data_IF_568069203555
#
_entry.id   IF_568069203555
#
_cell.length_a   1.000
_cell.length_b   1.000
_cell.length_c   1.000
_cell.angle_alpha   90.00
_cell.angle_beta   90.00
_cell.angle_gamma   90.00
#
_symmetry.space_group_name_H-M   'P 1'
#
loop_
_entity.id
_entity.type
_entity.pdbx_description
1 polymer ?
#
# COMPACT_ATOMS: atom_id res chain seq x y z
N UNK A 1 -16.42 -16.07 22.21
CA UNK A 1 -16.14 -17.27 22.02
C UNK A 1 -16.59 -18.52 22.93
N UNK A 2 -16.72 -19.52 21.74
CA UNK A 2 -17.91 -20.84 22.28
C UNK A 2 -16.93 -21.92 21.96
N UNK A 3 -17.24 -22.80 23.26
CA UNK A 3 -16.51 -24.45 23.76
C UNK A 3 -17.35 -25.29 23.31
N UNK A 4 -17.04 -25.74 22.47
CA UNK A 4 -17.73 -27.73 22.20
C UNK A 4 -17.41 -28.24 23.41
N UNK A 5 -17.49 -28.83 24.24
CA UNK A 5 -17.12 -30.20 24.46
C UNK A 5 -17.78 -31.64 24.31
N UNK A 6 -17.04 -32.92 23.37
CA UNK A 6 -17.61 -33.52 23.53
C UNK A 6 -17.09 -34.97 24.14
N UNK A 7 -17.90 -35.97 24.20
CA UNK A 7 -17.38 -37.26 25.38
C UNK A 7 -16.19 -37.82 25.13
N UNK A 8 -15.39 -37.34 24.47
CA UNK A 8 -13.86 -38.04 24.14
C UNK A 8 -12.66 -36.66 24.84
N UNK A 9 -13.36 -36.06 25.68
CA UNK A 9 -12.09 -35.16 26.50
C UNK A 9 -11.49 -34.08 25.52
N UNK A 10 -11.87 -34.19 24.15
CA UNK A 10 -11.61 -33.24 23.21
C UNK A 10 -12.02 -31.54 22.93
N UNK A 11 -10.98 -30.60 23.70
CA UNK A 11 -11.72 -29.41 23.41
C UNK A 11 -11.39 -28.64 22.00
N UNK A 12 -12.28 -28.64 21.89
CA UNK A 12 -12.02 -27.49 20.31
C UNK A 12 -12.54 -26.20 20.46
N UNK A 13 -11.88 -25.12 19.76
CA UNK A 13 -12.68 -23.51 20.38
C UNK A 13 -12.54 -23.07 18.94
N UNK A 14 -13.79 -22.59 18.84
CA UNK A 14 -14.12 -22.23 17.55
C UNK A 14 -14.31 -20.44 17.49
N UNK A 15 -13.26 -19.25 17.02
CA UNK A 15 -14.16 -17.96 16.82
C UNK A 15 -15.40 -18.14 15.97
N UNK A 16 -16.44 -17.32 16.78
CA UNK A 16 -17.45 -16.67 16.44
C UNK A 16 -17.27 -15.32 16.11
N UNK A 17 -18.03 -14.86 15.12
CA UNK A 17 -18.11 -13.32 14.96
C UNK A 17 -19.33 -13.13 14.14
N UNK A 18 -19.86 -12.08 15.42
CA UNK A 18 -20.97 -11.49 14.71
C UNK A 18 -21.09 -10.17 13.82
N UNK A 19 -21.79 -10.50 12.94
CA UNK A 19 -21.44 -9.69 11.08
C UNK A 19 -22.39 -9.06 11.45
N UNK A 20 -22.69 -7.74 10.39
CA UNK A 20 -23.82 -7.48 10.20
C UNK A 20 -24.39 -8.26 9.01
N UNK A 21 -25.49 -8.06 8.74
CA UNK A 21 -26.50 -8.24 7.43
C UNK A 21 -25.78 -8.39 6.35
N UNK A 22 -25.09 -7.25 6.33
CA UNK A 22 -24.64 -7.17 4.40
C UNK A 22 -23.28 -8.14 4.44
N UNK A 23 -22.66 -8.26 5.55
CA UNK A 23 -21.43 -8.90 5.44
C UNK A 23 -21.83 -10.42 5.29
N UNK A 24 -22.96 -10.87 6.12
CA UNK A 24 -22.99 -13.01 6.09
C UNK A 24 -22.59 -13.48 4.97
N UNK A 25 -22.31 -12.98 3.79
CA UNK A 25 -21.99 -14.07 2.41
C UNK A 25 -20.30 -13.46 2.24
N UNK A 26 -20.08 -12.86 2.80
CA UNK A 26 -18.45 -12.55 2.66
C UNK A 26 -17.53 -13.29 3.39
N UNK A 27 -16.56 -13.64 2.81
CA UNK A 27 -15.32 -13.91 3.23
C UNK A 27 -14.28 -12.93 3.57
N UNK A 28 -13.77 -12.98 5.15
CA UNK A 28 -12.56 -12.32 5.40
C UNK A 28 -11.43 -12.77 4.57
N UNK A 29 -10.44 -11.94 4.69
CA UNK A 29 -9.05 -11.61 4.07
C UNK A 29 -8.35 -11.21 4.94
N UNK A 30 -7.51 -11.60 5.50
CA UNK A 30 -6.22 -11.24 5.59
C UNK A 30 -5.00 -10.86 5.42
N UNK A 31 -5.26 -9.56 4.98
CA UNK A 31 -3.50 -9.16 4.20
C UNK A 31 -3.05 -7.84 5.00
N UNK A 32 -1.45 -7.81 4.69
CA UNK A 32 -0.98 -6.86 4.81
C UNK A 32 -1.12 -5.84 3.34
N UNK A 33 -0.82 -4.37 3.16
CA UNK A 33 -0.74 -3.59 1.61
C UNK A 33 0.02 -2.85 2.05
N UNK A 34 1.10 -2.54 2.78
CA UNK A 34 2.15 -1.87 3.58
C UNK A 34 3.51 -2.18 4.04
N UNK A 35 4.36 -2.81 3.28
CA UNK A 35 5.48 -3.72 3.74
C UNK A 35 6.69 -3.51 2.66
N UNK A 36 7.68 -3.74 3.25
CA UNK A 36 8.96 -3.18 2.15
C UNK A 36 10.24 -4.60 2.83
N UNK A 37 11.31 -4.77 1.73
CA UNK A 37 12.09 -5.58 2.03
C UNK A 37 13.17 -5.19 1.59
N UNK A 38 14.41 -5.48 1.79
CA UNK A 38 15.78 -5.69 1.73
C UNK A 38 16.18 -4.81 0.15
N UNK A 39 14.84 -4.74 -0.81
CA UNK A 39 14.78 -3.62 -1.79
C UNK A 39 15.08 -2.19 -1.34
N UNK A 40 14.34 -1.74 -0.31
CA UNK A 40 14.56 -0.54 0.00
C UNK A 40 15.33 -0.44 1.41
N UNK A 41 14.44 -0.32 2.54
CA UNK A 41 15.05 -0.26 4.25
C UNK A 41 14.26 -1.39 4.99
N UNK A 42 13.87 -2.56 4.47
CA UNK A 42 13.27 -3.44 4.80
C UNK A 42 14.87 -4.62 5.22
N UNK A 43 14.91 -5.60 6.13
CA UNK A 43 15.98 -6.16 6.36
C UNK A 43 15.99 -7.35 5.25
N UNK A 44 14.61 -7.98 4.61
CA UNK A 44 15.03 -9.66 4.09
C UNK A 44 14.32 -8.99 2.94
N UNK A 45 14.68 -10.43 1.95
CA UNK A 45 14.31 -10.23 0.33
C UNK A 45 13.22 -10.60 0.12
N UNK A 46 12.31 -10.02 -0.67
CA UNK A 46 11.01 -9.98 -1.67
C UNK A 46 10.53 -11.45 -0.57
N UNK A 47 10.92 -12.23 -1.50
CA UNK A 47 10.78 -14.19 -1.58
C UNK A 47 10.39 -13.86 -0.28
N UNK A 48 11.27 -13.76 1.06
CA UNK A 48 10.99 -13.94 2.46
C UNK A 48 9.86 -13.52 3.06
N UNK A 49 10.01 -12.15 2.50
CA UNK A 49 8.76 -11.16 2.87
C UNK A 49 7.40 -11.61 2.92
N UNK A 50 7.36 -12.34 1.65
CA UNK A 50 5.84 -13.19 1.51
C UNK A 50 5.85 -14.31 2.20
N UNK A 51 7.21 -14.80 2.27
CA UNK A 51 6.93 -16.46 2.73
C UNK A 51 6.98 -16.08 4.39
N UNK A 52 6.96 -15.15 4.86
CA UNK A 52 6.66 -15.10 6.19
C UNK A 52 5.26 -14.38 6.61
N UNK A 53 4.63 -13.72 5.83
CA UNK A 53 3.33 -13.53 5.76
C UNK A 53 2.53 -14.32 5.76
N UNK A 54 2.30 -15.60 4.89
CA UNK A 54 2.23 -16.59 4.23
C UNK A 54 2.05 -17.68 6.01
N UNK A 55 3.48 -17.61 5.99
CA UNK A 55 3.59 -18.16 7.59
C UNK A 55 2.91 -17.81 8.85
N UNK A 56 2.57 -16.43 8.72
CA UNK A 56 1.95 -15.99 10.04
C UNK A 56 0.41 -15.83 9.48
N UNK A 57 -0.02 -16.76 8.35
CA UNK A 57 -1.30 -16.59 8.06
C UNK A 57 -2.40 -15.45 7.42
N UNK A 58 -1.50 -14.38 6.64
CA UNK A 58 -2.30 -14.03 5.75
C UNK A 58 -2.74 -14.37 4.27
N UNK A 59 -3.63 -14.17 3.81
CA UNK A 59 -3.96 -14.92 2.75
C UNK A 59 -3.72 -14.00 1.22
N UNK A 60 -2.83 -12.14 1.46
CA UNK A 60 -2.61 -11.74 0.49
C UNK A 60 -1.80 -10.77 1.07
N UNK A 61 -0.87 -10.37 0.29
CA UNK A 61 0.04 -9.11 0.40
C UNK A 61 0.01 -8.03 -0.43
N UNK A 62 0.65 -6.93 -0.17
CA UNK A 62 1.50 -5.78 -1.34
C UNK A 62 2.83 -5.43 -0.74
N UNK A 63 3.69 -6.26 -1.59
CA UNK A 63 5.24 -5.41 -1.35
C UNK A 63 5.21 -4.25 -1.80
N UNK A 64 5.82 -3.38 -1.09
CA UNK A 64 5.54 -1.74 -1.69
C UNK A 64 6.64 -1.06 -1.42
N UNK A 65 7.67 -1.92 -1.33
CA UNK A 65 9.47 -0.75 -1.17
C UNK A 65 9.51 0.55 -1.97
N UNK A 66 9.83 0.97 -1.29
CA UNK A 66 10.28 2.79 -1.50
C UNK A 66 10.74 3.04 -2.72
N UNK A 67 9.76 3.79 -3.66
CA UNK A 67 10.20 4.28 -5.23
C UNK A 67 10.56 2.47 -6.42
N UNK A 68 10.73 1.40 -5.72
CA UNK A 68 10.43 0.21 -6.43
C UNK A 68 9.61 -0.88 -6.32
N UNK A 69 8.73 -0.19 -7.72
CA UNK A 69 8.01 -1.34 -7.94
C UNK A 69 8.07 -3.09 -8.08
N UNK A 70 9.85 -3.02 -8.62
CA UNK A 70 9.94 -4.53 -9.57
C UNK A 70 10.02 -5.17 -7.76
N UNK A 71 10.49 -4.26 -7.08
CA UNK A 71 10.63 -5.17 -5.75
C UNK A 71 9.62 -6.39 -5.28
N UNK A 72 7.86 -6.09 -6.11
CA UNK A 72 6.79 -6.54 -5.60
C UNK A 72 6.51 -7.86 -6.62
N UNK A 73 7.07 -7.34 -8.09
CA UNK A 73 7.50 -8.48 -8.98
C UNK A 73 8.30 -9.69 -8.77
N UNK A 74 9.30 -9.13 -8.20
CA UNK A 74 10.35 -10.35 -8.07
C UNK A 74 9.60 -11.64 -6.29
N UNK A 75 8.71 -10.45 -5.94
CA UNK A 75 8.05 -11.63 -4.55
C UNK A 75 7.28 -12.59 -5.64
N UNK A 76 6.45 -11.95 -6.41
CA UNK A 76 5.46 -12.64 -7.15
C UNK A 76 6.26 -13.57 -8.05
N UNK A 77 7.59 -13.43 -8.49
CA UNK A 77 7.67 -14.61 -9.34
C UNK A 77 8.69 -15.57 -8.48
N UNK A 78 8.73 -15.35 -7.58
CA UNK A 78 9.04 -16.34 -6.38
C UNK A 78 8.16 -17.49 -6.24
N UNK A 79 6.95 -17.17 -5.90
CA UNK A 79 5.96 -17.75 -6.04
C UNK A 79 5.09 -18.43 -7.21
N UNK A 80 5.44 -18.04 -8.07
CA UNK A 80 5.24 -18.29 -9.06
C UNK A 80 5.30 -19.76 -9.59
N UNK A 81 3.93 -20.81 -10.16
CA UNK A 81 3.87 -22.00 -10.24
C UNK A 81 3.65 -22.96 -8.82
N UNK A 82 3.83 -22.30 -7.31
CA UNK A 82 3.81 -22.69 -6.19
C UNK A 82 2.11 -22.65 -6.15
N UNK A 83 1.59 -24.45 -5.44
CA UNK A 83 0.55 -24.58 -5.10
C UNK A 83 -0.03 -24.16 -3.25
N UNK A 84 -0.09 -22.94 -3.53
CA UNK A 84 -0.43 -21.92 -2.46
C UNK A 84 -1.49 -21.07 -2.20
N UNK A 85 -2.42 -21.12 -1.51
CA UNK A 85 -3.44 -20.15 -1.50
C UNK A 85 -2.64 -18.88 -0.63
N UNK A 86 -2.29 -18.28 -1.56
CA UNK A 86 -1.76 -16.97 -1.03
C UNK A 86 -1.54 -15.99 -2.57
N UNK A 87 -1.76 -14.78 -2.10
CA UNK A 87 -1.88 -13.71 -3.33
C UNK A 87 -0.72 -12.84 -2.97
N UNK A 88 -0.09 -12.32 -3.72
CA UNK A 88 0.94 -11.44 -3.72
C UNK A 88 0.21 -10.65 -4.88
N UNK A 89 0.05 -9.20 -4.32
CA UNK A 89 -0.06 -8.07 -5.49
C UNK A 89 0.94 -7.37 -5.70
N UNK A 90 1.20 -6.95 -7.21
CA UNK A 90 2.51 -5.89 -7.07
C UNK A 90 2.18 -4.52 -6.44
N UNK A 91 3.00 -3.86 -6.09
CA UNK A 91 2.96 -2.34 -5.63
C UNK A 91 4.25 -1.79 -5.26
N UNK A 92 4.24 -0.28 -4.90
CA UNK A 92 5.37 0.35 -4.37
C UNK A 92 4.48 1.56 -3.68
N UNK A 93 5.71 1.94 -2.65
CA UNK A 93 5.27 3.26 -1.59
C UNK A 93 5.76 4.32 -2.94
N UNK A 94 4.84 5.74 -3.28
CA UNK A 94 4.99 6.28 -4.31
C UNK A 94 6.08 7.10 -3.34
N UNK A 95 7.23 8.40 -3.66
CA UNK A 95 7.77 9.24 -3.22
C UNK A 95 7.87 10.08 -4.61
N UNK A 96 6.58 11.21 -4.53
CA UNK A 96 6.81 12.08 -5.86
C UNK A 96 8.06 13.24 -5.35
N UNK A 97 8.76 13.69 -6.20
CA UNK A 97 9.74 14.64 -5.97
C UNK A 97 9.31 16.30 -5.62
N UNK A 98 9.70 16.40 -4.42
CA UNK A 98 9.88 17.82 -4.02
C UNK A 98 8.23 17.94 -2.75
N UNK A 99 7.69 16.65 -2.58
CA UNK A 99 6.52 16.30 -1.75
C UNK A 99 7.14 15.23 -0.63
N UNK A 100 6.74 15.59 0.67
CA UNK A 100 7.20 14.45 1.92
C UNK A 100 6.05 13.67 1.86
N UNK A 101 4.87 13.89 1.13
CA UNK A 101 3.67 12.97 1.20
C UNK A 101 4.03 11.56 0.37
N UNK A 102 3.82 10.13 1.01
CA UNK A 102 4.34 9.38 0.94
C UNK A 102 2.87 8.49 0.27
N UNK A 103 2.68 7.43 -0.95
CA UNK A 103 1.42 7.14 -1.39
C UNK A 103 1.22 6.00 -1.74
N UNK A 104 1.04 4.58 -1.06
CA UNK A 104 0.91 3.13 -1.48
C UNK A 104 0.09 2.74 -2.77
N UNK A 105 0.95 2.55 -3.60
CA UNK A 105 0.10 2.22 -4.78
C UNK A 105 0.16 0.53 -4.35
N UNK A 106 -1.29 0.10 -3.96
CA UNK A 106 -1.35 -1.44 -4.21
C UNK A 106 -2.21 -2.45 -5.32
N UNK A 107 -1.58 -3.11 -5.49
CA UNK A 107 -2.20 -3.79 -6.69
C UNK A 107 -2.32 -2.76 -8.27
N UNK A 108 -1.71 -1.82 -8.66
CA UNK A 108 -1.49 -1.00 -9.67
C UNK A 108 -1.14 -1.91 -10.69
N UNK A 109 -1.41 -2.05 -12.01
CA UNK A 109 -0.90 -2.58 -12.99
C UNK A 109 0.70 -1.79 -13.61
N UNK A 110 1.29 -0.99 -12.99
CA UNK A 110 2.07 -0.41 -13.06
C UNK A 110 3.09 1.08 -12.14
N UNK A 111 4.24 0.66 -12.33
CA UNK A 111 4.92 1.93 -11.43
C UNK A 111 4.67 3.32 -11.92
N UNK A 112 4.07 3.86 -10.75
CA UNK A 112 3.50 5.23 -10.97
C UNK A 112 4.71 5.87 -10.53
N UNK A 113 6.23 5.31 -10.04
CA UNK A 113 7.29 6.03 -9.46
C UNK A 113 8.10 6.11 -10.94
N UNK A 114 7.58 5.83 -11.65
CA UNK A 114 8.92 5.66 -13.43
C UNK A 114 8.08 6.70 -13.99
N UNK A 115 6.78 6.83 -14.24
CA UNK A 115 6.17 8.02 -14.73
C UNK A 115 6.71 9.33 -14.38
N UNK A 116 7.31 9.65 -13.26
CA UNK A 116 8.04 10.57 -12.87
C UNK A 116 9.59 10.95 -13.14
N UNK A 117 10.24 9.30 -13.94
CA UNK A 117 11.38 9.66 -14.36
C UNK A 117 12.15 10.91 -15.46
N UNK A 118 10.81 11.25 -16.31
CA UNK A 118 10.92 12.72 -16.58
C UNK A 118 10.72 13.36 -15.94
N UNK A 119 12.00 14.02 -15.11
CA UNK A 119 11.14 15.04 -14.16
C UNK A 119 10.48 16.37 -14.78
N UNK A 120 11.35 16.98 -16.08
CA UNK A 120 10.86 18.04 -16.46
C UNK A 120 9.04 18.03 -16.81
N UNK A 121 8.59 16.99 -17.35
CA UNK A 121 7.25 16.84 -17.73
C UNK A 121 6.39 16.05 -16.81
N UNK A 122 7.23 16.25 -15.37
CA UNK A 122 6.46 15.69 -14.39
C UNK A 122 6.27 17.20 -13.51
N UNK A 123 7.51 17.97 -13.53
CA UNK A 123 6.80 19.47 -12.73
C UNK A 123 6.39 20.54 -13.87
N UNK A 124 6.24 20.51 -15.06
CA UNK A 124 5.11 20.89 -15.85
C UNK A 124 3.85 20.74 -15.42
N UNK A 125 3.55 19.14 -15.39
CA UNK A 125 2.15 18.76 -15.15
C UNK A 125 1.91 19.28 -13.67
N UNK A 126 2.87 19.26 -12.69
CA UNK A 126 2.11 19.55 -11.71
C UNK A 126 2.18 20.76 -11.47
N UNK A 127 2.99 21.67 -11.77
CA UNK A 127 2.78 23.21 -12.05
C UNK A 127 1.81 24.07 -12.72
N UNK A 128 1.43 22.57 -13.65
CA UNK A 128 -0.21 23.54 -14.78
C UNK A 128 -1.23 23.08 -13.63
N UNK A 129 -1.60 21.95 -12.96
CA UNK A 129 -2.58 21.44 -11.78
C UNK A 129 -2.24 22.74 -11.11
N UNK A 130 -1.16 22.95 -10.04
CA UNK A 130 -1.15 24.17 -9.01
C UNK A 130 -1.89 25.04 -9.62
N UNK A 131 -1.98 25.75 -10.73
CA UNK A 131 -2.62 26.65 -10.80
C UNK A 131 -3.84 26.69 -10.76
N UNK A 132 -4.96 25.93 -11.02
CA UNK A 132 -5.87 25.28 -10.94
C UNK A 132 -6.49 24.81 -9.68
N UNK A 133 -6.06 25.01 -8.40
CA UNK A 133 -5.81 24.51 -7.09
C UNK A 133 -6.85 25.54 -6.34
N UNK A 134 -7.29 26.18 -5.24
CA UNK A 134 -7.81 26.65 -4.74
C UNK A 134 -6.74 28.15 -4.47
N UNK A 135 -7.60 28.93 -4.33
CA UNK A 135 -6.82 30.48 -4.37
C UNK A 135 -6.09 30.62 -3.08
N UNK A 136 -7.18 29.96 -1.68
CA UNK A 136 -6.59 30.30 -0.31
C UNK A 136 -5.25 29.74 0.09
N UNK A 137 -4.40 28.72 -0.66
CA UNK A 137 -3.54 28.06 -0.20
C UNK A 137 -2.56 28.80 -0.95
N UNK A 138 -1.15 28.25 -0.29
CA UNK A 138 0.32 28.73 -0.28
C UNK A 138 0.89 27.97 -1.78
N UNK A 139 1.39 28.98 -2.51
CA UNK A 139 2.36 27.99 -4.00
C UNK A 139 2.68 26.50 -3.71
N UNK A 140 3.26 26.29 -2.45
CA UNK A 140 3.83 24.89 -1.79
C UNK A 140 2.55 24.13 -1.45
N UNK A 141 1.57 24.58 -0.48
CA UNK A 141 0.58 23.51 -0.78
C UNK A 141 -0.42 23.25 -1.86
N UNK A 142 -0.31 24.34 -3.05
CA UNK A 142 -0.83 23.98 -4.25
C UNK A 142 -0.04 23.05 -5.12
N UNK A 143 1.44 22.94 -4.98
CA UNK A 143 2.07 21.67 -5.68
C UNK A 143 1.80 20.40 -5.03
N UNK A 144 1.85 20.48 -3.46
CA UNK A 144 2.06 19.63 -3.02
C UNK A 144 0.87 18.51 -3.20
N UNK A 145 -0.73 19.83 -2.55
CA UNK A 145 -1.93 18.89 -3.42
C UNK A 145 -1.93 18.05 -4.96
N UNK A 146 -1.47 19.39 -5.81
CA UNK A 146 -1.35 18.63 -7.19
C UNK A 146 -0.60 17.29 -7.08
N UNK A 147 0.25 17.22 -6.66
CA UNK A 147 1.18 16.14 -6.69
C UNK A 147 0.53 15.12 -6.22
N UNK A 148 -0.16 14.91 -4.96
CA UNK A 148 -1.04 13.96 -4.24
C UNK A 148 -2.34 13.93 -5.35
N UNK A 149 -2.80 14.37 -6.01
CA UNK A 149 -3.57 13.93 -6.70
C UNK A 149 -2.92 13.40 -8.10
N UNK A 150 -2.16 13.61 -8.57
CA UNK A 150 -1.81 13.09 -9.96
C UNK A 150 -1.49 11.80 -9.55
N UNK A 151 -0.56 11.62 -8.31
CA UNK A 151 -0.30 10.38 -7.97
C UNK A 151 -1.48 9.48 -7.79
N UNK A 152 -2.74 9.73 -7.12
CA UNK A 152 -4.14 8.96 -6.94
C UNK A 152 -4.54 8.68 -7.88
N UNK A 153 -4.46 10.23 -8.96
CA UNK A 153 -4.72 9.49 -10.44
C UNK A 153 -4.21 8.25 -10.86
N UNK A 154 -2.64 8.22 -11.22
CA UNK A 154 -2.09 7.25 -11.53
C UNK A 154 -2.34 5.85 -10.93
N UNK A 155 -2.40 5.97 -9.84
CA UNK A 155 -2.76 4.60 -9.28
C UNK A 155 -4.14 3.83 -9.53
N UNK A 156 -5.27 4.84 -9.64
CA UNK A 156 -6.48 4.26 -10.15
C UNK A 156 -6.14 3.82 -11.53
N UNK A 157 -5.75 5.08 -12.73
CA UNK A 157 -5.58 4.27 -14.10
C UNK A 157 -4.95 3.08 -13.94
N UNK A 158 -3.97 2.52 -13.01
CA UNK A 158 -3.78 1.16 -12.96
C UNK A 158 -4.29 0.12 -12.13
N UNK A 159 -5.64 0.31 -12.15
CA UNK A 159 -6.84 -0.08 -11.07
C UNK A 159 -6.14 -0.39 -9.79
N UNK A 160 -5.11 0.08 -9.34
CA UNK A 160 -4.60 0.59 -8.06
C UNK A 160 -5.68 0.79 -6.36
N UNK A 161 -4.83 0.24 -5.38
CA UNK A 161 -5.97 0.95 -4.52
C UNK A 161 -4.70 1.60 -4.16
N UNK A 162 -4.52 3.06 -3.64
CA UNK A 162 -3.98 4.21 -3.36
C UNK A 162 -4.44 4.73 -1.77
N UNK A 163 -3.12 4.49 -0.38
CA UNK A 163 -3.12 5.05 0.83
C UNK A 163 -2.12 5.67 0.94
N UNK A 164 -2.57 7.03 1.61
CA UNK A 164 -2.10 8.16 2.59
C UNK A 164 -1.42 7.39 3.38
N UNK A 165 0.06 6.98 3.22
CA UNK A 165 0.99 6.49 4.43
C UNK A 165 1.28 7.33 5.84
N UNK A 166 1.03 6.79 7.01
CA UNK A 166 1.66 7.32 8.05
C UNK A 166 1.22 8.71 8.41
N UNK A 167 0.31 8.97 8.10
CA UNK A 167 -0.44 10.51 8.00
C UNK A 167 -0.10 11.08 9.53
N UNK A 168 0.02 10.78 10.27
CA UNK A 168 0.50 11.89 11.46
C UNK A 168 2.28 11.00 12.37
N UNK A 169 3.13 10.80 11.33
CA UNK A 169 4.17 10.30 11.27
C UNK A 169 5.12 11.37 11.76
N UNK A 170 5.79 11.50 12.83
CA UNK A 170 6.43 13.46 12.67
C UNK A 170 8.18 12.79 12.64
N UNK A 171 8.58 13.18 11.36
CA UNK A 171 10.40 13.03 10.94
C UNK A 171 11.11 14.45 11.23
N UNK A 172 11.86 14.32 12.72
CA UNK A 172 12.28 15.14 13.42
C UNK A 172 11.69 16.42 13.34
N UNK A 173 11.81 17.65 13.35
CA UNK A 173 10.82 19.23 13.61
C UNK A 173 9.69 19.57 12.35
N UNK A 174 9.42 18.40 11.27
CA UNK A 174 8.69 18.12 10.55
C UNK A 174 7.30 17.41 11.12
N UNK A 175 6.34 18.11 10.95
CA UNK A 175 5.29 17.80 11.12
C UNK A 175 4.91 17.06 9.97
N UNK A 176 4.41 15.20 9.60
CA UNK A 176 3.70 15.13 8.66
C UNK A 176 2.35 15.95 8.27
N UNK A 177 2.30 16.00 7.10
CA UNK A 177 1.43 16.98 6.49
C UNK A 177 -0.04 17.05 6.40
N UNK A 178 -0.80 16.21 7.12
CA UNK A 178 -2.19 15.91 7.43
C UNK A 178 -2.62 16.83 8.74
N UNK A 179 -1.54 17.87 9.33
CA UNK A 179 -2.31 18.67 10.33
C UNK A 179 -2.43 20.02 8.92
N UNK A 180 -2.35 20.22 8.00
CA UNK A 180 -2.59 21.20 7.07
C UNK A 180 -3.28 21.21 5.96
N UNK A 181 -3.82 19.72 5.49
CA UNK A 181 -4.63 19.00 4.52
C UNK A 181 -6.49 19.25 5.28
#
# INVERSE_FOLDING_TARGET
RFVLEGQTARREEFPLFAVRPDLIGLRPWKGDIHLHSSRSDGREAPAYVAAACRQIGLDFMALTDHRNYRASLEAQAAFQGLAIDFRIFPGEEVHPPDNPVHMVNAGGSFSVQDLMADRAAYDAEIARRAEAMPAGLTPDERRMMASCQWVFEQIRRGDGISILCHPYWITGDAHNITEDL
#
